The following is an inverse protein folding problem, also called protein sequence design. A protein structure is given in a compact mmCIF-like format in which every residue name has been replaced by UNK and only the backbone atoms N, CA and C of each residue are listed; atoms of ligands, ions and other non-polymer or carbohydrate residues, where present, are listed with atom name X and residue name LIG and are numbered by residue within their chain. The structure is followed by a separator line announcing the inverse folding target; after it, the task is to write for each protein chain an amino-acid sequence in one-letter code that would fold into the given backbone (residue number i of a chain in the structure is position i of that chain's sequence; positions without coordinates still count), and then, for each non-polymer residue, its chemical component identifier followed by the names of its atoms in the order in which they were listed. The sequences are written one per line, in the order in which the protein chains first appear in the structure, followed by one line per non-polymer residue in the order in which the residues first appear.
data_IF_104894602354
#
_entry.id   IF_104894602354
#
_cell.length_a   1.000
_cell.length_b   1.000
_cell.length_c   1.000
_cell.angle_alpha   90.00
_cell.angle_beta   90.00
_cell.angle_gamma   90.00
#
_symmetry.space_group_name_H-M   'P 1'
#
loop_
_entity.id
_entity.type
_entity.pdbx_description
1 polymer ?
#
# COMPACT_ATOMS: atom_id res chain seq x y z
N UNK A 1 -6.96 -49.11 -61.10
CA UNK A 1 -5.62 -48.86 -60.48
C UNK A 1 -5.29 -47.21 -60.55
N UNK A 2 -6.19 -46.15 -59.81
CA UNK A 2 -5.55 -46.10 -58.33
C UNK A 2 -4.01 -45.85 -58.90
N UNK A 3 -3.38 -44.77 -57.91
CA UNK A 3 -3.34 -43.82 -56.96
C UNK A 3 -3.55 -42.21 -57.06
N UNK A 4 -4.32 -41.03 -56.55
CA UNK A 4 -4.34 -40.07 -56.49
C UNK A 4 -3.82 -40.03 -55.05
N UNK A 5 -2.27 -39.33 -54.83
CA UNK A 5 -1.48 -39.14 -53.62
C UNK A 5 -2.47 -37.41 -52.96
N UNK A 6 -2.93 -37.00 -51.87
CA UNK A 6 -3.32 -36.10 -51.56
C UNK A 6 -2.16 -35.89 -50.17
N UNK A 7 -1.73 -34.81 -50.04
CA UNK A 7 -0.63 -34.31 -49.30
C UNK A 7 -1.86 -33.43 -48.11
N UNK A 8 -1.85 -33.94 -46.81
CA UNK A 8 -2.75 -33.55 -46.22
C UNK A 8 -1.74 -33.07 -45.06
N UNK A 9 -1.54 -31.30 -44.82
CA UNK A 9 -0.78 -30.78 -44.25
C UNK A 9 -1.17 -30.48 -42.76
N UNK A 10 -1.44 -31.30 -41.77
CA UNK A 10 -1.73 -31.12 -40.63
C UNK A 10 -0.73 -30.04 -39.97
N UNK A 11 -1.38 -28.56 -39.67
CA UNK A 11 -0.97 -27.26 -39.70
C UNK A 11 -1.56 -27.67 -38.16
N UNK A 12 -0.24 -28.04 -36.98
CA UNK A 12 -0.39 -28.12 -35.80
C UNK A 12 -0.19 -26.41 -35.54
N UNK A 13 -1.36 -26.11 -35.16
CA UNK A 13 -1.28 -24.47 -34.40
C UNK A 13 -0.88 -24.51 -32.97
N UNK A 14 0.33 -24.48 -32.14
CA UNK A 14 0.78 -24.48 -31.22
C UNK A 14 0.23 -23.51 -30.70
N UNK A 15 -0.71 -23.05 -30.25
CA UNK A 15 -1.50 -21.90 -28.70
C UNK A 15 -0.24 -21.90 -27.66
N UNK A 16 0.57 -20.87 -28.61
CA UNK A 16 1.15 -20.34 -27.29
C UNK A 16 0.79 -19.53 -26.52
N UNK A 17 0.16 -19.71 -25.12
CA UNK A 17 -0.10 -19.05 -23.63
C UNK A 17 0.72 -18.06 -23.49
N UNK A 18 0.91 -16.73 -24.00
CA UNK A 18 1.51 -15.71 -23.79
C UNK A 18 0.77 -15.54 -22.46
N UNK A 19 1.67 -15.72 -21.01
CA UNK A 19 1.08 -15.52 -19.97
C UNK A 19 1.65 -14.30 -19.53
N UNK A 20 0.54 -13.47 -19.86
CA UNK A 20 0.89 -12.06 -19.20
C UNK A 20 0.70 -11.57 -18.21
N UNK A 21 2.31 -10.87 -17.72
CA UNK A 21 2.60 -10.23 -16.61
C UNK A 21 1.23 -9.36 -15.91
N UNK A 22 0.89 -9.83 -15.06
CA UNK A 22 -0.38 -9.08 -14.01
C UNK A 22 0.35 -8.39 -13.61
N UNK A 23 -0.26 -6.97 -13.63
CA UNK A 23 0.10 -5.59 -12.61
C UNK A 23 -0.75 -5.23 -11.77
N UNK A 24 -1.84 -6.18 -11.43
CA UNK A 24 -2.88 -6.29 -10.72
C UNK A 24 -3.46 -7.58 -10.45
N UNK A 25 -4.00 -7.60 -9.25
CA UNK A 25 -5.10 -8.58 -8.71
C UNK A 25 -6.17 -8.40 -10.20
N UNK A 26 -6.34 -9.83 -10.86
CA UNK A 26 -7.08 -10.20 -12.02
C UNK A 26 -8.28 -10.54 -11.57
N UNK A 27 -8.60 -10.29 -10.21
CA UNK A 27 -10.05 -10.79 -10.06
C UNK A 27 -10.09 -10.03 -8.62
N UNK A 28 -11.29 -9.77 -7.88
CA UNK A 28 -11.37 -9.45 -6.44
C UNK A 28 -10.27 -10.18 -5.53
N UNK A 29 -9.83 -8.97 -4.79
CA UNK A 29 -8.90 -9.05 -4.09
C UNK A 29 -9.51 -9.31 -2.54
N UNK A 30 -9.31 -10.02 -1.81
CA UNK A 30 -9.31 -10.03 0.07
C UNK A 30 -8.43 -9.03 0.24
N UNK A 31 -8.49 -8.41 1.67
CA UNK A 31 -7.65 -7.43 2.42
C UNK A 31 -7.70 -8.17 3.78
N UNK A 32 -6.21 -8.08 4.17
CA UNK A 32 -5.69 -8.77 5.32
C UNK A 32 -5.44 -7.36 5.84
N UNK A 33 -5.83 -6.70 6.90
CA UNK A 33 -5.32 -5.70 8.19
C UNK A 33 -4.13 -6.30 9.26
N UNK A 34 -3.13 -5.80 8.92
CA UNK A 34 -2.00 -6.40 10.18
C UNK A 34 -2.50 -5.80 11.28
N UNK A 35 -1.53 -6.26 12.71
CA UNK A 35 -2.30 -5.40 13.67
C UNK A 35 -1.51 -3.75 13.63
N UNK A 36 -0.41 -3.68 13.02
CA UNK A 36 0.02 -1.79 12.56
C UNK A 36 -0.82 -1.36 11.78
N UNK A 37 -2.19 -1.90 11.37
CA UNK A 37 -2.72 -1.09 9.85
C UNK A 37 -2.17 -1.16 8.89
N UNK A 38 -1.23 -1.92 8.77
CA UNK A 38 -0.61 -2.05 7.29
C UNK A 38 -1.31 -3.42 6.26
N UNK A 39 -2.05 -2.62 5.56
CA UNK A 39 -3.36 -3.24 4.69
C UNK A 39 -2.60 -4.54 3.75
N UNK A 40 -2.96 -5.66 3.66
CA UNK A 40 -1.98 -6.30 2.55
C UNK A 40 -3.22 -7.21 1.76
N UNK A 41 -3.29 -6.97 0.36
CA UNK A 41 -3.85 -7.52 -1.02
C UNK A 41 -3.76 -8.99 -1.03
N UNK A 42 -4.67 -9.90 -0.39
CA UNK A 42 -4.75 -11.09 -1.01
C UNK A 42 -5.06 -10.81 -2.51
N UNK A 43 -4.35 -12.15 -3.35
CA UNK A 43 -4.46 -11.74 -4.84
C UNK A 43 -4.89 -13.54 -5.31
N UNK A 44 -5.97 -14.14 -5.08
CA UNK A 44 -6.49 -15.48 -5.44
C UNK A 44 -5.93 -15.75 -6.69
N UNK A 45 -5.80 -16.86 -7.09
CA UNK A 45 -5.24 -17.26 -8.06
C UNK A 45 -4.02 -16.71 -9.06
N UNK A 46 -3.12 -16.52 -7.96
CA UNK A 46 -1.96 -15.72 -8.87
C UNK A 46 -0.81 -15.85 -8.00
N UNK A 47 0.57 -16.05 -8.65
CA UNK A 47 1.49 -15.87 -7.99
C UNK A 47 2.72 -15.17 -8.73
N UNK A 48 3.78 -14.94 -7.71
CA UNK A 48 4.77 -14.01 -7.65
C UNK A 48 5.62 -15.06 -8.23
N UNK A 49 6.51 -15.29 -9.11
CA UNK A 49 7.48 -16.37 -10.06
C UNK A 49 8.59 -15.84 -9.30
N UNK A 50 9.71 -16.36 -8.52
CA UNK A 50 11.33 -15.78 -8.36
C UNK A 50 11.71 -16.00 -7.33
N UNK A 51 12.74 -15.37 -6.51
CA UNK A 51 13.26 -15.74 -5.58
C UNK A 51 12.10 -15.75 -4.72
N UNK A 52 12.50 -16.29 -3.79
CA UNK A 52 12.16 -16.40 -2.15
C UNK A 52 13.60 -16.18 -1.20
N UNK A 53 13.09 -15.30 -0.18
CA UNK A 53 13.80 -15.10 0.66
C UNK A 53 13.81 -15.69 2.19
N UNK A 54 12.80 -16.10 2.25
CA UNK A 54 12.29 -17.32 3.27
C UNK A 54 11.14 -18.22 2.51
N UNK A 55 10.95 -19.34 3.55
CA UNK A 55 9.96 -20.60 3.23
C UNK A 55 9.13 -21.04 4.64
N UNK A 56 7.86 -20.63 4.95
CA UNK A 56 7.42 -21.32 5.99
C UNK A 56 6.12 -21.95 5.98
N UNK A 57 5.93 -22.81 6.96
CA UNK A 57 4.57 -23.83 6.73
C UNK A 57 3.58 -22.84 7.19
N UNK A 58 2.19 -22.75 7.07
CA UNK A 58 1.35 -22.22 7.43
C UNK A 58 -0.07 -22.64 7.00
N UNK A 59 -1.01 -22.33 8.14
CA UNK A 59 -2.78 -23.41 7.61
C UNK A 59 -3.32 -22.77 6.72
N UNK A 60 -3.44 -21.27 6.43
CA UNK A 60 -4.22 -20.40 5.16
C UNK A 60 -3.19 -19.45 4.86
N UNK A 61 -3.70 -18.54 3.64
CA UNK A 61 -3.01 -17.21 3.16
C UNK A 61 -3.28 -15.89 4.13
N UNK A 62 -4.29 -16.25 5.05
CA UNK A 62 -4.25 -15.27 6.26
C UNK A 62 -3.01 -14.96 7.41
N UNK A 63 -2.66 -16.88 7.41
CA UNK A 63 -1.95 -17.28 8.46
C UNK A 63 -0.35 -16.81 7.78
N UNK A 64 0.04 -16.64 6.40
CA UNK A 64 1.26 -16.02 5.70
C UNK A 64 0.54 -15.04 5.94
N UNK A 65 -0.05 -13.96 5.50
CA UNK A 65 -0.30 -12.83 6.00
C UNK A 65 0.11 -12.35 6.62
N UNK A 66 -0.45 -12.60 7.93
CA UNK A 66 -0.17 -12.61 9.37
C UNK A 66 1.63 -12.66 9.61
N UNK A 67 2.04 -13.91 9.13
CA UNK A 67 3.10 -14.22 8.85
C UNK A 67 4.62 -12.91 8.74
N UNK A 68 3.55 -12.35 6.85
CA UNK A 68 4.68 -11.34 6.68
C UNK A 68 4.45 -9.94 7.08
N UNK A 69 3.15 -9.53 7.57
CA UNK A 69 3.12 -8.75 8.63
C UNK A 69 4.04 -8.55 9.82
N UNK A 70 4.41 -9.73 10.72
CA UNK A 70 5.24 -9.58 11.63
C UNK A 70 6.47 -10.00 11.15
N UNK A 71 7.05 -9.94 10.20
CA UNK A 71 8.38 -9.95 9.38
C UNK A 71 8.65 -8.71 9.17
N UNK A 72 9.79 -7.86 9.28
CA UNK A 72 10.29 -6.22 8.68
C UNK A 72 10.84 -6.56 6.96
N UNK A 73 10.79 -7.98 6.88
CA UNK A 73 11.30 -7.82 6.05
C UNK A 73 10.50 -8.74 4.40
N UNK A 74 9.33 -8.69 5.10
CA UNK A 74 7.92 -9.35 4.11
C UNK A 74 7.39 -8.20 3.59
N UNK A 75 7.46 -7.60 2.41
CA UNK A 75 6.85 -6.90 1.30
C UNK A 75 5.68 -7.79 0.44
N UNK A 76 6.02 -8.21 0.05
CA UNK A 76 5.59 -9.61 -0.81
C UNK A 76 5.77 -11.37 -0.62
N UNK A 77 4.23 -11.78 -0.49
CA UNK A 77 4.59 -13.37 0.03
C UNK A 77 3.54 -13.81 -1.20
N UNK A 78 3.73 -15.48 -1.30
CA UNK A 78 3.16 -16.20 -1.93
C UNK A 78 2.87 -17.42 -0.67
N UNK A 79 1.21 -17.96 -0.91
CA UNK A 79 0.70 -18.72 -0.27
C UNK A 79 0.74 -19.89 -1.05
N UNK A 80 1.18 -21.24 -1.21
CA UNK A 80 0.87 -22.51 -1.94
C UNK A 80 -0.36 -23.12 -1.28
N UNK A 81 -1.34 -22.93 -2.24
CA UNK A 81 -2.78 -23.49 -1.64
C UNK A 81 -2.71 -25.09 -1.19
N UNK A 82 -1.24 -25.79 -2.07
CA UNK A 82 -1.53 -27.31 -1.89
C UNK A 82 -0.56 -27.77 -1.23
N UNK A 83 0.69 -27.33 -0.86
CA UNK A 83 2.05 -27.62 0.33
C UNK A 83 1.55 -27.06 1.29
N UNK A 84 0.99 -25.86 1.15
CA UNK A 84 0.63 -25.15 2.76
C UNK A 84 1.79 -24.60 3.02
N UNK A 85 3.12 -23.81 1.91
CA UNK A 85 4.09 -22.84 2.24
C UNK A 85 3.68 -21.37 1.95
N UNK A 86 4.32 -20.48 2.41
CA UNK A 86 4.41 -19.05 2.65
C UNK A 86 5.70 -18.65 2.01
N UNK A 87 5.78 -18.65 0.91
CA UNK A 87 7.41 -18.08 0.49
C UNK A 87 6.92 -16.38 0.51
N UNK A 88 8.08 -16.13 1.23
CA UNK A 88 8.62 -14.44 1.43
C UNK A 88 9.01 -14.51 0.30
N UNK A 89 8.54 -13.51 -0.54
CA UNK A 89 9.80 -13.22 -2.01
C UNK A 89 10.61 -11.86 -2.00
N UNK A 90 11.69 -12.20 -2.76
CA UNK A 90 12.32 -10.81 -2.51
C UNK A 90 12.28 -9.77 -3.03
N UNK A 91 12.85 -8.19 -3.08
CA UNK A 91 11.79 -7.05 -3.93
C UNK A 91 12.02 -6.46 -5.10
N UNK A 92 12.51 -7.79 -5.78
CA UNK A 92 13.08 -7.70 -7.23
C UNK A 92 13.18 -9.21 -8.09
N UNK A 93 13.59 -8.92 -9.22
CA UNK A 93 13.27 -10.16 -9.76
C UNK A 93 12.16 -11.11 -9.88
N UNK A 94 10.71 -10.41 -9.91
CA UNK A 94 9.77 -10.93 -9.46
C UNK A 94 9.05 -10.76 -10.77
N UNK A 95 8.02 -11.95 -10.94
CA UNK A 95 7.22 -11.64 -11.86
C UNK A 95 5.60 -12.40 -11.93
N UNK A 96 4.78 -11.41 -11.99
CA UNK A 96 3.30 -11.92 -11.29
C UNK A 96 2.32 -12.47 -12.69
N UNK A 97 2.12 -13.42 -12.72
CA UNK A 97 1.41 -14.33 -13.30
C UNK A 97 0.15 -15.40 -12.67
N UNK A 98 -0.95 -15.26 -13.76
CA UNK A 98 -2.22 -16.11 -13.02
C UNK A 98 -1.51 -17.75 -13.09
N UNK A 99 -2.12 -17.99 -12.03
CA UNK A 99 -1.95 -19.32 -11.21
C UNK A 99 -2.74 -19.78 -10.28
N UNK A 100 -3.94 -20.89 -10.41
CA UNK A 100 -4.76 -20.94 -9.53
C UNK A 100 -4.32 -21.95 -8.12
N UNK A 101 -2.59 -22.28 -8.41
CA UNK A 101 -2.23 -23.10 -7.13
C UNK A 101 -1.59 -22.15 -6.13
N UNK A 102 -1.77 -20.90 -6.43
CA UNK A 102 -1.01 -20.13 -5.54
C UNK A 102 -2.26 -18.19 -5.09
N UNK A 103 -1.74 -17.98 -4.16
CA UNK A 103 -2.28 -16.52 -4.02
C UNK A 103 -1.05 -15.54 -3.40
N UNK A 104 -0.91 -14.27 -4.58
CA UNK A 104 -0.34 -13.31 -3.72
C UNK A 104 -0.37 -12.73 -2.41
N UNK A 105 0.10 -12.47 -1.58
CA UNK A 105 -0.16 -11.83 -0.77
C UNK A 105 0.77 -10.53 -1.07
N UNK A 106 0.68 -9.09 -0.93
CA UNK A 106 1.20 -7.62 -1.07
C UNK A 106 1.04 -6.51 -0.09
N UNK A 107 1.74 -6.01 0.52
CA UNK A 107 1.86 -4.66 1.55
C UNK A 107 1.22 -4.12 0.81
N UNK A 108 0.53 -2.86 0.80
CA UNK A 108 -0.10 -1.57 0.66
C UNK A 108 0.77 -0.80 1.56
N UNK A 109 0.98 0.10 0.51
CA UNK A 109 1.66 1.23 1.42
C UNK A 109 -0.03 2.74 0.77
N UNK A 110 -0.23 2.84 1.80
CA UNK A 110 -1.87 3.77 1.93
C UNK A 110 -1.23 4.69 2.79
N UNK A 111 -1.92 6.12 2.07
CA UNK A 111 -1.59 7.06 2.63
C UNK A 111 -2.75 7.43 3.51
N UNK A 112 -2.33 8.02 4.79
CA UNK A 112 -2.88 8.28 6.12
C UNK A 112 -2.86 9.74 6.17
N UNK A 113 -4.11 10.06 7.32
CA UNK A 113 -4.08 11.48 7.95
C UNK A 113 -4.24 11.38 9.24
N UNK A 114 -4.38 10.48 10.01
CA UNK A 114 -4.00 9.90 11.34
C UNK A 114 -3.07 8.61 11.58
N UNK A 115 -2.17 8.37 12.56
CA UNK A 115 -1.87 6.88 12.76
C UNK A 115 -3.37 5.98 12.94
N UNK A 116 -2.67 5.16 12.04
CA UNK A 116 -4.13 3.71 12.19
C UNK A 116 -4.19 3.02 13.51
N UNK A 117 -2.88 2.76 14.58
CA UNK A 117 -3.62 2.28 15.59
C UNK A 117 -2.39 3.26 16.69
N UNK A 118 -2.43 2.81 17.83
CA UNK A 118 -1.96 3.73 19.34
C UNK A 118 -0.62 4.30 19.03
N UNK A 119 -0.49 5.83 18.94
CA UNK A 119 0.13 6.34 18.91
C UNK A 119 0.71 6.14 20.38
N UNK A 120 1.91 5.96 20.81
CA UNK A 120 2.72 6.57 22.07
C UNK A 120 3.53 8.03 21.87
N UNK A 121 3.85 8.30 22.80
CA UNK A 121 4.22 9.90 23.22
C UNK A 121 5.92 9.92 23.72
N UNK A 122 6.14 10.89 23.31
CA UNK A 122 7.67 11.29 23.39
C UNK A 122 7.54 12.64 24.16
N UNK A 123 8.27 13.13 25.48
CA UNK A 123 8.65 14.54 25.89
C UNK A 123 9.94 14.71 26.05
N UNK A 124 9.77 16.14 25.38
CA UNK A 124 11.55 16.67 25.96
C UNK A 124 11.80 17.92 25.50
N UNK A 125 12.09 18.66 26.09
CA UNK A 125 12.55 20.10 26.13
C UNK A 125 10.99 20.94 25.90
N UNK A 126 10.09 20.95 27.19
CA UNK A 126 9.21 21.13 26.85
C UNK A 126 8.08 21.04 25.62
N UNK A 127 8.57 20.23 24.54
CA UNK A 127 7.71 19.67 23.50
C UNK A 127 7.62 17.91 23.70
N UNK A 128 6.34 18.42 23.25
CA UNK A 128 5.87 16.82 23.08
C UNK A 128 5.49 16.34 21.61
N UNK A 129 5.40 14.97 21.53
CA UNK A 129 5.40 14.20 20.05
C UNK A 129 4.75 13.06 20.26
N UNK A 130 4.04 12.80 19.30
CA UNK A 130 3.30 11.45 19.07
C UNK A 130 3.86 10.87 18.00
N UNK A 131 4.27 10.01 18.23
CA UNK A 131 4.79 8.37 17.67
C UNK A 131 4.25 7.47 17.07
N UNK A 132 4.05 7.54 15.54
CA UNK A 132 2.98 6.57 15.08
C UNK A 132 4.03 5.36 14.21
N UNK A 133 4.02 4.06 14.97
CA UNK A 133 4.99 2.77 14.34
C UNK A 133 4.85 2.48 12.83
N UNK A 134 5.45 1.68 12.31
CA UNK A 134 5.23 1.31 10.67
C UNK A 134 4.41 2.03 9.87
N UNK A 135 5.03 3.04 10.00
CA UNK A 135 4.30 4.54 9.16
C UNK A 135 5.76 5.73 8.71
N UNK A 136 5.85 5.90 7.47
CA UNK A 136 6.46 7.10 6.75
C UNK A 136 5.64 8.14 5.88
N UNK A 137 6.76 9.53 6.89
CA UNK A 137 6.37 10.59 5.50
C UNK A 137 7.50 10.81 4.56
N UNK A 138 6.67 10.34 3.39
CA UNK A 138 7.66 10.95 2.10
C UNK A 138 7.73 12.20 2.04
N UNK A 139 8.87 12.43 0.88
CA UNK A 139 9.34 14.27 1.00
C UNK A 139 10.76 14.06 1.01
N UNK A 140 11.04 15.65 1.19
CA UNK A 140 12.52 16.03 1.33
C UNK A 140 13.15 15.64 2.82
N UNK A 141 13.84 15.54 3.27
CA UNK A 141 14.24 15.65 4.61
C UNK A 141 15.47 16.63 4.70
N UNK A 142 15.11 17.54 5.67
CA UNK A 142 16.05 18.35 5.81
C UNK A 142 17.49 18.54 6.33
N UNK A 143 17.64 17.49 7.19
CA UNK A 143 18.81 16.39 8.04
C UNK A 143 18.42 14.66 7.81
N UNK A 144 19.53 14.27 7.38
CA UNK A 144 20.24 13.09 7.53
C UNK A 144 20.85 12.83 8.52
N UNK A 145 20.97 11.44 9.41
CA UNK A 145 21.69 11.45 10.36
C UNK A 145 21.78 9.78 10.42
N UNK A 146 23.31 9.67 9.58
CA UNK A 146 23.34 8.11 9.50
C UNK A 146 23.90 7.14 10.88
N UNK A 147 23.99 5.83 11.12
CA UNK A 147 23.93 5.11 12.37
C UNK A 147 23.43 5.36 13.61
N UNK A 148 22.05 5.49 13.28
CA UNK A 148 21.13 5.94 14.07
C UNK A 148 20.19 4.42 14.75
N UNK A 149 20.86 4.12 15.88
CA UNK A 149 19.74 2.30 15.87
C UNK A 149 19.08 2.06 16.50
N UNK A 150 18.30 3.27 17.26
CA UNK A 150 17.09 2.68 17.90
C UNK A 150 16.56 3.93 17.07
N UNK A 151 14.86 3.86 17.16
CA UNK A 151 13.87 5.11 17.51
C UNK A 151 14.21 6.31 17.90
N UNK A 152 14.31 5.84 19.88
CA UNK A 152 14.62 6.65 20.35
C UNK A 152 15.78 7.72 20.05
N UNK A 153 17.12 6.92 20.05
CA UNK A 153 18.14 7.97 19.41
C UNK A 153 17.48 9.13 18.44
N UNK A 154 16.64 8.79 17.60
CA UNK A 154 16.09 9.49 16.16
C UNK A 154 15.28 10.50 17.12
N UNK A 155 14.26 10.13 18.07
CA UNK A 155 14.23 10.89 18.95
C UNK A 155 14.59 12.07 19.71
N UNK A 156 15.49 11.42 20.47
CA UNK A 156 16.52 12.54 20.81
C UNK A 156 17.11 13.38 19.67
N UNK A 157 17.52 13.51 18.49
CA UNK A 157 18.19 14.20 17.44
C UNK A 157 16.75 14.96 17.09
N UNK A 158 15.60 14.63 16.65
CA UNK A 158 14.52 15.56 16.58
C UNK A 158 14.09 16.74 17.16
N UNK A 159 14.13 15.70 18.86
CA UNK A 159 14.02 16.95 20.03
C UNK A 159 14.70 17.96 20.49
N UNK A 160 16.26 17.73 19.89
CA UNK A 160 17.12 18.98 20.13
C UNK A 160 17.69 19.53 18.87
N UNK A 161 16.71 19.43 17.74
CA UNK A 161 17.01 19.96 16.26
C UNK A 161 15.55 21.26 16.12
N UNK A 162 16.21 22.58 16.37
CA UNK A 162 15.54 23.39 16.36
C UNK A 162 14.41 24.20 16.04
N UNK A 163 14.28 23.44 14.54
CA UNK A 163 13.21 23.03 13.44
C UNK A 163 12.34 22.16 13.32
N UNK A 164 13.03 20.55 14.19
CA UNK A 164 12.19 19.59 14.11
C UNK A 164 10.72 19.20 14.17
N UNK A 165 9.66 19.23 13.53
CA UNK A 165 8.32 19.32 13.64
C UNK A 165 8.39 18.01 13.09
N UNK A 166 8.90 16.83 12.51
CA UNK A 166 8.71 15.63 12.16
C UNK A 166 9.72 15.08 12.29
N UNK A 167 9.93 13.34 12.10
CA UNK A 167 11.13 13.16 12.14
C UNK A 167 10.57 11.70 12.29
N UNK A 168 11.53 10.46 10.97
CA UNK A 168 11.34 9.04 10.62
C UNK A 168 12.48 8.56 10.35
N UNK A 169 12.31 7.45 11.36
CA UNK A 169 13.55 6.49 12.02
C UNK A 169 13.08 5.53 10.55
N UNK A 170 14.59 5.09 10.07
CA UNK A 170 14.40 4.51 8.78
C UNK A 170 15.36 2.99 9.73
N UNK A 171 14.70 1.39 9.97
CA UNK A 171 14.99 0.62 11.04
C UNK A 171 15.97 -0.10 9.65
N UNK A 172 15.68 -0.43 8.61
CA UNK A 172 16.58 -0.88 7.40
C UNK A 172 17.90 -0.48 7.45
N UNK A 173 18.29 0.83 7.66
CA UNK A 173 19.61 1.62 7.19
C UNK A 173 19.94 2.20 8.23
N UNK A 174 18.98 2.09 9.82
CA UNK A 174 20.11 2.61 10.85
C UNK A 174 19.91 4.38 10.63
N UNK A 175 18.88 4.77 10.17
CA UNK A 175 18.92 6.37 9.75
C UNK A 175 17.77 7.00 10.36
N UNK A 176 18.00 8.26 10.53
CA UNK A 176 17.20 9.43 11.39
C UNK A 176 16.79 10.24 10.09
N UNK A 177 15.43 10.66 9.72
CA UNK A 177 15.51 12.00 8.38
C UNK A 177 14.53 13.00 9.75
N UNK A 178 15.35 14.15 10.03
CA UNK A 178 14.46 15.05 10.39
C UNK A 178 13.87 15.55 9.03
N UNK A 179 12.23 15.76 8.49
CA UNK A 179 11.99 16.10 7.96
C UNK A 179 11.83 17.66 7.84
N UNK A 180 12.22 17.73 6.20
CA UNK A 180 11.67 19.53 5.82
C UNK A 180 10.33 20.31 6.51
N UNK A 181 10.16 21.56 6.47
CA UNK A 181 8.83 22.35 6.88
C UNK A 181 7.65 21.79 5.56
N UNK A 182 6.50 21.48 6.33
CA UNK A 182 5.47 21.17 5.56
C UNK A 182 4.84 22.05 4.89
N UNK A 183 5.28 23.24 5.44
CA UNK A 183 4.48 24.36 4.83
C UNK A 183 5.24 25.01 3.38
N UNK A 184 6.44 24.22 3.01
CA UNK A 184 7.31 24.86 2.06
C UNK A 184 7.38 23.21 1.37
N UNK A 185 7.16 22.33 1.95
CA UNK A 185 7.29 20.98 0.84
C UNK A 185 6.15 20.29 0.98
N UNK A 186 5.76 19.51 -0.24
CA UNK A 186 4.79 18.43 0.30
C UNK A 186 5.21 17.05 0.86
N UNK A 187 5.03 16.93 2.00
CA UNK A 187 5.26 15.29 2.83
C UNK A 187 4.39 14.69 2.54
N UNK A 188 3.89 13.66 2.61
CA UNK A 188 3.00 12.64 2.37
C UNK A 188 3.33 11.46 3.36
N UNK A 189 2.15 11.42 4.29
CA UNK A 189 2.29 10.69 5.39
C UNK A 189 1.46 9.17 4.52
N UNK A 190 2.32 8.39 4.93
CA UNK A 190 1.79 6.53 4.47
C UNK A 190 2.12 5.67 5.41
N UNK A 191 1.54 4.58 5.03
CA UNK A 191 2.11 2.97 6.38
C UNK A 191 2.97 2.42 5.17
N UNK A 192 4.33 2.05 6.37
CA UNK A 192 4.93 1.52 5.67
C UNK A 192 6.21 1.60 7.12
N UNK A 193 5.59 -0.59 7.35
CA UNK A 193 6.49 -1.13 8.75
C UNK A 193 7.86 -0.97 8.62
N UNK A 194 8.60 -0.55 7.20
CA UNK A 194 10.38 -0.21 7.56
C UNK A 194 10.36 0.99 8.55
N UNK A 195 9.71 1.93 8.56
CA UNK A 195 9.62 3.53 9.01
C UNK A 195 8.95 3.28 10.47
N UNK A 196 9.17 4.35 11.43
CA UNK A 196 8.38 4.76 12.59
C UNK A 196 8.34 6.28 12.00
N UNK A 197 7.50 6.73 12.50
CA UNK A 197 6.68 8.38 12.84
C UNK A 197 6.86 8.82 13.80
N UNK A 198 7.75 10.01 14.43
CA UNK A 198 7.74 11.25 15.34
C UNK A 198 7.06 12.31 14.84
N UNK A 199 5.85 12.91 15.00
CA UNK A 199 5.24 14.29 15.02
C UNK A 199 5.27 15.22 16.14
N UNK A 200 5.59 16.37 15.77
CA UNK A 200 5.01 17.19 16.92
C UNK A 200 3.79 17.57 17.13
N UNK A 201 3.34 17.93 18.46
CA UNK A 201 1.89 17.93 18.51
C UNK A 201 1.98 19.50 19.03
N UNK A 202 1.01 20.01 17.90
CA UNK A 202 1.28 20.75 18.13
C UNK A 202 -0.59 21.68 18.11
N UNK A 203 -0.62 22.32 19.18
CA UNK A 203 -2.63 22.43 19.40
C UNK A 203 -3.15 22.86 17.91
N UNK A 204 -3.96 22.10 17.37
CA UNK A 204 -5.17 22.92 16.56
C UNK A 204 -5.59 24.21 16.87
N UNK A 205 -5.88 24.85 15.53
CA UNK A 205 -6.28 26.30 15.80
C UNK A 205 -7.50 26.17 14.41
N UNK A 206 -8.84 25.17 14.36
CA UNK A 206 -9.72 25.05 13.60
C UNK A 206 -10.49 26.29 13.15
N UNK A 207 -10.79 27.24 14.52
CA UNK A 207 -11.31 28.42 13.59
C UNK A 207 -10.33 29.34 13.32
N UNK A 208 -9.26 29.00 12.81
CA UNK A 208 -8.47 30.10 11.74
C UNK A 208 -7.83 29.29 10.67
N UNK A 209 -7.79 27.91 10.92
CA UNK A 209 -7.24 27.40 9.33
C UNK A 209 -7.88 26.48 9.15
N UNK A 210 -9.10 25.78 9.82
CA UNK A 210 -10.23 24.76 9.56
C UNK A 210 -9.50 23.51 10.00
N UNK A 211 -10.41 22.70 9.50
CA UNK A 211 -9.99 21.34 10.08
C UNK A 211 -10.11 19.92 9.18
N UNK A 212 -9.20 19.35 9.15
CA UNK A 212 -9.41 18.19 7.90
C UNK A 212 -9.51 17.13 8.41
N UNK A 213 -10.54 16.01 8.18
CA UNK A 213 -11.30 15.16 8.65
C UNK A 213 -9.96 13.55 8.39
N UNK A 214 -10.61 12.39 8.36
CA UNK A 214 -9.55 11.86 7.96
C UNK A 214 -9.90 11.41 6.49
N UNK A 215 -9.13 10.30 6.17
CA UNK A 215 -9.38 10.39 4.44
C UNK A 215 -10.51 9.00 4.22
N UNK A 216 -11.41 9.34 3.24
CA UNK A 216 -12.36 8.35 2.93
C UNK A 216 -11.65 7.84 1.85
N UNK A 217 -12.30 6.64 1.85
CA UNK A 217 -11.28 5.94 0.86
C UNK A 217 -12.40 5.16 0.08
N UNK A 218 -12.56 5.56 -1.69
CA UNK A 218 -13.47 5.39 -2.63
C UNK A 218 -13.19 4.42 -3.28
N UNK A 219 -14.33 3.58 -4.10
CA UNK A 219 -13.59 2.65 -5.09
C UNK A 219 -13.04 2.91 -5.89
N UNK A 220 -13.08 3.90 -6.65
CA UNK A 220 -12.76 4.71 -7.70
C UNK A 220 -12.05 5.84 -6.93
N UNK A 221 -11.01 6.19 -8.18
CA UNK A 221 -10.44 7.13 -8.14
C UNK A 221 -11.12 8.46 -8.87
N UNK A 222 -11.34 9.43 -7.66
CA UNK A 222 -12.38 10.50 -8.19
C UNK A 222 -11.78 11.40 -8.74
N UNK A 223 -11.69 10.77 -10.23
CA UNK A 223 -11.13 12.01 -11.40
C UNK A 223 -11.73 12.99 -11.92
N UNK A 224 -13.38 13.19 -11.46
CA UNK A 224 -14.49 13.58 -11.23
C UNK A 224 -15.13 13.43 -10.77
N UNK A 225 -16.05 14.14 -10.07
CA UNK A 225 -17.40 14.31 -8.85
C UNK A 225 -18.44 15.49 -9.41
N UNK A 226 -19.65 15.08 -9.18
CA UNK A 226 -20.49 15.88 -9.14
C UNK A 226 -21.43 15.55 -8.20
N UNK A 227 -21.88 16.86 -7.17
CA UNK A 227 -23.28 16.76 -6.22
C UNK A 227 -24.44 16.11 -6.83
N UNK A 228 -25.14 15.76 -6.67
CA UNK A 228 -26.47 14.60 -6.78
C UNK A 228 -27.51 15.91 -6.40
N UNK A 229 -28.45 16.31 -6.99
CA UNK A 229 -29.43 17.09 -6.66
C UNK A 229 -30.35 16.12 -5.62
N UNK A 230 -31.23 16.74 -4.87
CA UNK A 230 -31.88 16.23 -3.93
C UNK A 230 -32.56 17.19 -3.32
N UNK A 231 -33.85 17.20 -2.78
CA UNK A 231 -34.78 17.85 -1.19
C UNK A 231 -34.82 17.45 0.01
N UNK A 232 -34.40 17.93 0.87
CA UNK A 232 -34.61 19.20 0.72
C UNK A 232 -32.75 20.17 1.13
N UNK A 233 -31.85 18.85 1.15
CA UNK A 233 -30.61 18.86 0.38
C UNK A 233 -29.68 18.33 0.32
N UNK A 234 -28.77 17.97 -0.95
CA UNK A 234 -27.80 16.88 -1.33
C UNK A 234 -28.00 16.30 -0.43
N UNK A 235 -27.31 14.68 -0.49
CA UNK A 235 -26.55 14.07 0.71
C UNK A 235 -25.25 13.13 0.08
N UNK A 236 -25.36 12.96 -1.66
CA UNK A 236 -25.00 12.20 -2.97
C UNK A 236 -24.25 12.90 -3.17
N UNK A 237 -22.87 12.25 -3.33
CA UNK A 237 -21.69 12.48 -4.11
C UNK A 237 -21.61 11.41 -5.27
N UNK A 238 -21.84 11.85 -6.84
CA UNK A 238 -21.34 10.43 -7.96
C UNK A 238 -19.69 10.81 -7.85
N UNK A 239 -19.10 9.87 -7.97
CA UNK A 239 -17.74 10.22 -8.27
C UNK A 239 -17.16 9.45 -9.65
N UNK A 240 -16.53 9.45 -10.24
CA UNK A 240 -16.17 8.46 -11.56
C UNK A 240 -14.27 8.32 -11.98
N UNK A 241 -14.16 7.64 -12.00
CA UNK A 241 -12.81 7.36 -13.31
C UNK A 241 -13.12 6.94 -15.13
N UNK A 242 -12.62 6.08 -15.32
CA UNK A 242 -12.36 5.90 -16.54
C UNK A 242 -12.87 4.23 -16.78
N UNK A 243 -12.41 3.74 -17.77
CA UNK A 243 -13.25 1.91 -17.71
C UNK A 243 -12.33 1.37 -16.68
N UNK A 244 -11.67 1.76 -15.87
CA UNK A 244 -11.11 1.40 -14.66
C UNK A 244 -10.92 1.88 -13.46
N UNK A 245 -11.06 1.34 -12.12
CA UNK A 245 -11.51 2.15 -10.67
C UNK A 245 -10.16 3.07 -10.75
N UNK A 246 -8.55 2.49 -11.15
CA UNK A 246 -7.53 3.40 -11.17
C UNK A 246 -6.41 3.50 -12.37
N UNK A 247 -6.96 3.21 -13.58
CA UNK A 247 -6.75 3.15 -15.12
C UNK A 247 -7.48 3.72 -16.13
N UNK A 248 -6.69 4.54 -17.00
CA UNK A 248 -7.59 5.13 -17.95
C UNK A 248 -6.92 4.68 -19.30
N UNK A 249 -7.94 4.41 -20.70
CA UNK A 249 -6.98 4.00 -21.72
C UNK A 249 -8.01 5.05 -22.89
N UNK A 250 -7.75 4.14 -24.28
CA UNK A 250 -8.88 4.61 -25.46
C UNK A 250 -10.08 4.10 -24.86
N UNK A 251 -10.94 4.48 -26.15
CA UNK A 251 -12.44 4.40 -26.33
C UNK A 251 -12.82 2.56 -25.87
N UNK A 252 -13.38 3.17 -24.46
CA UNK A 252 -14.15 1.59 -23.84
C UNK A 252 -14.93 1.24 -23.84
N UNK A 253 -16.10 2.07 -24.02
CA UNK A 253 -17.64 2.78 -23.69
C UNK A 253 -18.40 1.88 -22.74
N UNK A 254 -16.97 2.37 -21.41
CA UNK A 254 -17.48 2.66 -19.83
C UNK A 254 -16.98 3.49 -18.93
N UNK A 255 -17.52 3.45 -18.12
CA UNK A 255 -17.03 4.31 -17.11
C UNK A 255 -17.32 3.95 -15.47
N UNK A 256 -16.44 3.54 -14.59
CA UNK A 256 -16.91 3.20 -13.46
C UNK A 256 -17.04 4.43 -12.72
N UNK A 257 -18.46 4.59 -11.75
CA UNK A 257 -18.84 5.41 -10.98
C UNK A 257 -18.75 4.46 -9.74
N UNK A 258 -18.59 5.69 -8.67
CA UNK A 258 -19.15 5.03 -7.29
C UNK A 258 -19.98 6.43 -6.49
N UNK A 259 -20.97 5.91 -5.47
CA UNK A 259 -21.61 6.69 -5.06
C UNK A 259 -21.51 6.78 -4.07
N UNK A 260 -21.15 8.31 -3.42
CA UNK A 260 -20.64 8.08 -2.00
C UNK A 260 -22.10 9.27 -1.19
N UNK A 261 -22.90 8.71 0.06
CA UNK A 261 -23.78 9.09 0.64
C UNK A 261 -22.17 9.75 1.84
N UNK A 262 -22.48 11.39 1.71
CA UNK A 262 -21.90 12.07 3.03
C UNK A 262 -22.53 12.54 4.54
N UNK A 263 -23.94 12.26 4.66
CA UNK A 263 -24.12 12.12 5.37
C UNK A 263 -24.57 10.79 6.53
N UNK A 264 -23.88 9.86 6.27
CA UNK A 264 -23.97 8.55 6.56
C UNK A 264 -22.31 8.12 6.92
#
# INVERSE_FOLDING_TARGET
MQVRNLFAVLSAATLSHLAHALNACPGTDDIFTGAEGIRYRLCPGTDLTGPSTSIRRVASVTACAKLCDQSMDCFKAVYDTRTKDCHFKDLTGLTWVANDRFEVIQAEQVNIARCPHSEWTYHRNRKQYSICPGTDIRGPSEKIWQNVRTFDNCAYLCANWATCTAAVYDSAKMACHIKADSRSNTLIWSTDKRYDVMRLNVTPAPAKDGEWSDLIRLPVIPVAAYVVPEYPVSQRLLVFSSWGADAFGGASGRTQFADYNFIT
#
